data_IF_955432002509
#
_entry.id   IF_955432002509
#
_cell.length_a   1.000
_cell.length_b   1.000
_cell.length_c   1.000
_cell.angle_alpha   90.00
_cell.angle_beta   90.00
_cell.angle_gamma   90.00
#
_symmetry.space_group_name_H-M   'P 1'
#
loop_
_entity.id
_entity.type
_entity.pdbx_description
1 polymer ?
#
# COMPACT_ATOMS: atom_id res chain seq x y z
N UNK A 1 -6.74 -8.73 -9.46
CA UNK A 1 -6.63 -8.60 -8.82
C UNK A 1 -7.22 -6.83 -7.66
N UNK A 2 -7.32 -7.06 -6.70
CA UNK A 2 -7.82 -5.32 -6.09
C UNK A 2 -7.03 -5.06 -5.30
N UNK A 3 -6.45 -3.81 -5.31
CA UNK A 3 -5.17 -3.30 -4.38
C UNK A 3 -5.86 -1.83 -4.16
N UNK A 4 -6.02 -1.88 -2.74
CA UNK A 4 -6.52 -0.50 -2.11
C UNK A 4 -5.22 0.46 -1.76
N UNK A 5 -5.16 1.67 -2.47
CA UNK A 5 -4.11 2.53 -1.72
C UNK A 5 -4.83 3.34 -0.31
N UNK A 6 -4.29 3.63 0.70
CA UNK A 6 -4.49 4.42 1.65
C UNK A 6 -3.93 5.27 1.62
N UNK A 7 -4.11 6.73 1.92
CA UNK A 7 -3.14 7.77 1.98
C UNK A 7 -3.77 9.28 2.35
N UNK A 8 -3.75 9.77 3.10
CA UNK A 8 -4.37 11.16 2.91
C UNK A 8 -3.69 12.18 2.39
N UNK A 9 -2.59 11.84 1.67
CA UNK A 9 -2.01 13.01 0.71
C UNK A 9 -2.74 12.25 -0.68
N UNK A 10 -3.96 13.24 -1.27
CA UNK A 10 -4.32 12.98 -2.43
C UNK A 10 -3.75 12.86 -3.99
N UNK A 11 -2.44 13.70 -3.56
CA UNK A 11 -1.23 13.71 -4.72
C UNK A 11 -1.07 12.44 -4.77
N UNK A 12 -0.40 11.66 -3.51
CA UNK A 12 0.42 10.02 -3.76
C UNK A 12 -1.13 9.19 -4.04
N UNK A 13 -2.24 9.42 -3.76
CA UNK A 13 -2.90 8.82 -4.16
C UNK A 13 -3.17 8.49 -5.94
N UNK A 14 -3.43 9.69 -6.44
CA UNK A 14 -3.35 10.26 -7.80
C UNK A 14 -2.42 9.71 -8.88
N UNK A 15 -0.86 9.51 -7.83
CA UNK A 15 0.21 9.03 -9.00
C UNK A 15 0.62 7.59 -8.74
N UNK A 16 -0.14 6.93 -7.47
CA UNK A 16 -0.26 5.64 -7.48
C UNK A 16 -1.22 5.52 -8.42
N UNK A 17 -2.36 5.82 -8.28
CA UNK A 17 -3.51 5.42 -9.22
C UNK A 17 -3.09 5.46 -10.81
N UNK A 18 -2.16 6.45 -11.60
CA UNK A 18 -1.70 6.45 -12.47
C UNK A 18 -0.97 5.31 -12.92
N UNK A 19 0.36 5.30 -12.02
CA UNK A 19 1.26 4.28 -12.13
C UNK A 19 0.65 2.90 -12.53
N UNK A 20 -0.75 2.29 -11.58
CA UNK A 20 -0.96 0.57 -11.88
C UNK A 20 -2.09 0.49 -12.23
N UNK A 21 -2.93 1.89 -13.02
CA UNK A 21 -3.23 1.95 -14.31
C UNK A 21 -3.05 1.64 -15.41
N UNK A 22 -1.70 1.14 -15.50
CA UNK A 22 -1.16 0.65 -16.90
C UNK A 22 -1.25 -0.92 -16.87
N UNK A 23 -1.41 -1.52 -15.41
CA UNK A 23 -1.61 -2.76 -15.58
C UNK A 23 -3.22 -3.30 -15.57
N UNK A 24 -3.94 -3.54 -16.67
CA UNK A 24 -4.87 -3.77 -17.15
C UNK A 24 -5.89 -5.22 -15.98
N UNK A 25 -5.34 -6.07 -15.37
CA UNK A 25 -5.17 -7.08 -14.30
C UNK A 25 -5.36 -6.22 -12.90
N UNK A 26 -5.43 -5.25 -13.00
CA UNK A 26 -5.88 -4.86 -11.34
C UNK A 26 -6.43 -3.98 -11.36
N UNK A 27 -7.39 -4.08 -10.21
CA UNK A 27 -8.45 -3.43 -10.06
C UNK A 27 -8.04 -2.30 -8.91
N UNK A 28 -8.12 -0.86 -9.08
CA UNK A 28 -7.67 -0.08 -7.92
C UNK A 28 -8.81 0.66 -7.45
N UNK A 29 -8.64 0.75 -5.91
CA UNK A 29 -9.03 2.05 -5.34
C UNK A 29 -8.63 2.60 -4.60
N UNK A 30 -8.99 3.68 -4.30
CA UNK A 30 -8.00 4.97 -3.20
C UNK A 30 -9.31 4.98 -2.18
N UNK A 31 -8.49 5.24 -0.97
CA UNK A 31 -8.83 5.33 0.70
C UNK A 31 -7.93 6.49 0.86
N UNK A 32 -8.87 7.91 0.71
CA UNK A 32 -8.41 9.22 1.48
C UNK A 32 -8.33 9.30 2.87
N UNK A 33 -8.75 8.40 3.24
CA UNK A 33 -9.31 8.34 5.07
C UNK A 33 -9.24 7.55 5.67
N UNK A 34 -8.41 7.09 6.51
CA UNK A 34 -7.81 6.08 7.83
C UNK A 34 -8.79 6.12 8.54
N UNK A 35 -10.20 6.64 8.26
CA UNK A 35 -11.36 6.06 9.07
C UNK A 35 -12.03 4.86 8.01
N UNK A 36 -12.19 4.75 6.98
CA UNK A 36 -12.75 3.85 6.17
C UNK A 36 -12.44 2.82 6.40
N UNK A 37 -13.23 1.38 6.14
CA UNK A 37 -12.45 0.10 6.31
C UNK A 37 -12.00 0.02 4.83
N UNK A 38 -10.86 -0.68 5.16
CA UNK A 38 -10.37 -1.67 3.62
C UNK A 38 -11.52 -2.61 3.32
N UNK A 39 -11.70 -2.46 1.81
CA UNK A 39 -12.92 -3.28 1.78
C UNK A 39 -12.21 -4.91 1.82
N UNK A 40 -13.16 -5.76 2.05
CA UNK A 40 -12.73 -6.99 2.48
C UNK A 40 -12.61 -7.88 1.58
N UNK A 41 -12.92 -7.51 0.30
CA UNK A 41 -12.37 -8.13 -0.64
C UNK A 41 -11.13 -7.55 -1.56
N UNK A 42 -10.45 -7.08 -0.60
CA UNK A 42 -9.30 -6.47 -1.60
C UNK A 42 -8.00 -7.37 -1.18
N UNK A 43 -7.43 -7.64 -2.13
CA UNK A 43 -6.12 -7.98 -2.28
C UNK A 43 -4.82 -8.02 -1.57
N UNK A 44 -4.81 -6.78 -1.60
CA UNK A 44 -3.64 -5.94 -1.09
C UNK A 44 -3.94 -4.65 -0.80
N UNK A 45 -2.95 -4.02 0.10
CA UNK A 45 -3.29 -2.68 0.66
C UNK A 45 -1.90 -1.90 0.66
N UNK A 46 -2.05 -0.90 -0.25
CA UNK A 46 -0.51 -0.05 -0.25
C UNK A 46 -1.00 1.07 0.44
N UNK A 47 -0.44 1.12 1.55
CA UNK A 47 -0.36 2.14 2.49
C UNK A 47 0.81 3.23 2.56
N UNK A 48 0.23 4.40 1.93
CA UNK A 48 1.73 5.38 2.52
C UNK A 48 1.70 5.89 3.74
N UNK A 49 3.15 5.62 3.91
CA UNK A 49 4.10 5.05 5.61
C UNK A 49 3.90 6.99 6.11
N UNK A 50 4.29 7.58 5.25
CA UNK A 50 4.64 9.39 5.95
C UNK A 50 2.71 10.05 5.96
N UNK A 51 1.87 9.58 5.24
CA UNK A 51 0.23 9.71 6.23
C UNK A 51 0.58 8.80 7.24
N UNK A 52 0.67 7.66 6.76
CA UNK A 52 0.23 7.28 8.58
C UNK A 52 0.91 7.60 9.64
N UNK A 53 2.25 8.09 9.69
CA UNK A 53 2.61 8.53 10.77
C UNK A 53 2.17 9.73 11.23
N UNK A 54 1.84 10.53 9.87
CA UNK A 54 1.89 11.52 10.58
C UNK A 54 0.49 11.93 11.10
N UNK A 55 -0.76 11.07 10.76
CA UNK A 55 -1.99 10.97 11.28
C UNK A 55 -1.93 9.78 12.41
N UNK A 56 -1.33 8.74 12.72
CA UNK A 56 -1.24 7.79 13.85
C UNK A 56 -1.84 6.74 13.52
N UNK A 57 -2.48 6.41 11.67
CA UNK A 57 -3.09 5.71 11.30
C UNK A 57 -3.24 4.22 12.05
N UNK A 58 -4.21 3.57 12.22
CA UNK A 58 -4.47 2.56 13.46
C UNK A 58 -3.95 1.49 12.46
N UNK A 59 -2.95 0.46 13.02
CA UNK A 59 -2.70 -0.55 12.33
C UNK A 59 -3.76 -1.33 12.02
N UNK A 60 -5.04 -1.60 12.64
CA UNK A 60 -5.74 -2.61 12.33
C UNK A 60 -6.70 -2.18 11.32
N UNK A 61 -6.47 -1.15 10.39
CA UNK A 61 -7.34 -1.26 9.44
C UNK A 61 -6.79 -2.23 8.19
N UNK A 62 -5.95 -2.25 8.27
CA UNK A 62 -5.94 -3.10 7.56
C UNK A 62 -4.54 -4.94 7.64
N UNK A 63 -4.86 -5.34 9.06
CA UNK A 63 -4.50 -6.99 9.62
C UNK A 63 -4.86 -7.75 9.19
N UNK A 64 -6.16 -7.70 8.19
CA UNK A 64 -6.60 -8.98 7.24
C UNK A 64 -6.06 -9.42 6.20
N UNK A 65 -5.02 -7.97 5.90
CA UNK A 65 -4.90 -8.27 4.13
C UNK A 65 -2.87 -7.67 4.10
N UNK A 66 -2.52 -8.31 3.17
CA UNK A 66 -1.79 -8.60 2.48
C UNK A 66 -1.23 -7.11 2.42
N UNK A 67 0.20 -6.24 3.39
CA UNK A 67 0.28 -4.81 3.13
C UNK A 67 1.62 -4.51 2.60
N UNK A 68 1.64 -3.16 1.38
CA UNK A 68 3.13 -2.94 1.08
C UNK A 68 2.83 -1.47 1.44
N UNK A 69 4.07 -0.97 2.19
CA UNK A 69 4.54 0.09 2.46
C UNK A 69 4.87 1.29 1.30
N UNK A 70 4.00 2.15 1.10
CA UNK A 70 4.80 3.37 0.21
C UNK A 70 5.51 4.48 0.96
N UNK A 71 6.51 4.67 0.33
CA UNK A 71 7.22 6.53 0.81
C UNK A 71 7.80 6.99 -0.33
N UNK A 72 7.92 8.46 -0.58
CA UNK A 72 8.87 9.35 -0.82
C UNK A 72 9.63 9.47 -0.74
N UNK A 73 9.82 9.11 0.74
CA UNK A 73 10.89 9.39 1.50
C UNK A 73 12.10 8.18 1.20
N UNK A 74 13.77 8.60 0.98
CA UNK A 74 14.89 7.92 0.22
C UNK A 74 15.60 7.37 1.90
N UNK A 75 15.18 8.14 3.20
CA UNK A 75 15.60 7.12 4.40
C UNK A 75 14.09 7.14 5.52
N UNK A 76 13.84 6.43 5.62
CA UNK A 76 13.20 5.98 6.76
C UNK A 76 14.24 4.56 7.97
N UNK A 77 14.76 4.96 9.24
CA UNK A 77 15.27 3.66 9.82
C UNK A 77 14.75 2.68 10.61
N UNK A 78 13.15 3.65 10.58
CA UNK A 78 12.01 2.60 11.51
C UNK A 78 11.34 2.07 10.63
N UNK A 79 11.23 2.09 8.97
CA UNK A 79 10.84 1.07 8.13
C UNK A 79 11.15 -0.47 8.15
N UNK A 80 12.15 -0.60 8.35
CA UNK A 80 12.76 -1.65 9.09
C UNK A 80 11.51 -2.50 9.71
N UNK A 81 11.60 -2.36 11.11
CA UNK A 81 10.64 -2.61 11.78
C UNK A 81 9.35 -2.90 11.53
N UNK A 82 8.72 -1.85 11.12
CA UNK A 82 7.25 -2.06 10.35
C UNK A 82 7.19 -3.12 9.04
N UNK A 83 8.37 -3.10 8.09
CA UNK A 83 8.33 -4.38 7.66
C UNK A 83 8.31 -5.56 8.14
N UNK A 84 8.73 -5.96 9.29
CA UNK A 84 8.93 -6.99 9.87
C UNK A 84 7.70 -7.37 10.69
N UNK A 85 7.13 -6.52 11.30
CA UNK A 85 6.18 -6.48 12.14
C UNK A 85 4.73 -6.81 11.27
N UNK A 86 4.58 -6.06 10.02
CA UNK A 86 3.68 -6.61 9.28
C UNK A 86 3.93 -7.80 8.52
N UNK A 87 4.78 -8.24 8.21
CA UNK A 87 5.31 -8.89 7.20
C UNK A 87 5.32 -8.50 5.46
N UNK A 88 5.24 -6.85 5.65
CA UNK A 88 5.25 -6.12 4.45
C UNK A 88 6.21 -6.27 3.60
N UNK A 89 5.48 -5.77 2.02
CA UNK A 89 6.87 -5.17 1.16
C UNK A 89 6.82 -4.08 1.33
N UNK A 90 7.91 -3.07 0.78
CA UNK A 90 8.04 -2.01 0.36
C UNK A 90 8.24 -1.13 -1.52
N UNK A 91 7.39 -0.02 -1.34
CA UNK A 91 7.99 0.42 -2.74
C UNK A 91 8.25 2.07 -2.35
N UNK A 92 9.01 2.65 -3.36
CA UNK A 92 8.80 3.86 -3.42
C UNK A 92 8.50 4.60 -4.75
N UNK A 93 8.92 5.88 -4.45
CA UNK A 93 8.67 6.65 -6.31
C UNK A 93 9.95 6.22 -7.10
N UNK A 94 10.98 6.06 -6.59
CA UNK A 94 12.08 5.41 -7.19
C UNK A 94 12.15 3.78 -7.73
N UNK A 95 10.96 3.45 -7.15
CA UNK A 95 10.82 1.42 -7.46
C UNK A 95 10.07 1.77 -8.83
N UNK A 96 10.78 0.81 -9.61
CA UNK A 96 10.88 0.51 -11.56
C UNK A 96 9.35 -0.07 -11.37
N UNK A 97 8.22 0.47 -12.32
CA UNK A 97 7.20 0.23 -12.52
C UNK A 97 6.65 -1.52 -12.43
N UNK A 98 7.49 -2.45 -13.11
CA UNK A 98 7.95 -3.74 -13.78
C UNK A 98 7.81 -4.66 -12.04
N UNK A 99 8.69 -3.99 -11.39
CA UNK A 99 9.05 -4.69 -9.37
C UNK A 99 7.69 -4.10 -8.93
N UNK A 100 6.92 -3.00 -9.10
CA UNK A 100 5.85 -2.57 -8.55
C UNK A 100 4.91 -3.26 -8.64
N UNK A 101 4.81 -3.83 -9.63
CA UNK A 101 3.37 -4.87 -9.90
C UNK A 101 4.26 -6.12 -9.75
N UNK A 102 5.45 -6.62 -9.82
CA UNK A 102 5.70 -8.16 -9.23
C UNK A 102 6.06 -7.90 -7.70
N UNK A 103 5.81 -6.93 -6.60
CA UNK A 103 5.46 -6.89 -5.63
C UNK A 103 4.09 -6.81 -5.25
N UNK A 104 3.37 -6.00 -5.87
CA UNK A 104 1.91 -6.53 -6.21
C UNK A 104 0.81 -8.43 -5.85
N UNK A 105 2.25 -8.55 -7.19
CA UNK A 105 1.58 -9.45 -7.51
C UNK A 105 1.64 -10.69 -5.79
N UNK A 106 2.78 -10.73 -5.46
CA UNK A 106 4.27 -11.55 -4.26
C UNK A 106 2.89 -11.22 -2.83
N UNK A 107 2.60 -9.91 -3.06
CA UNK A 107 1.71 -9.29 -1.70
C UNK A 107 0.11 -10.46 -1.65
N UNK A 108 -0.56 -10.16 -3.08
CA UNK A 108 -1.49 -10.91 -3.40
C UNK A 108 -1.56 -12.33 -3.03
N UNK A 109 -0.36 -13.42 -3.78
CA UNK A 109 -0.01 -14.39 -2.59
C UNK A 109 -0.07 -14.84 -1.12
N UNK A 110 -0.07 -13.54 -0.22
CA UNK A 110 0.15 -14.03 1.04
C UNK A 110 -1.15 -13.84 1.45
N UNK A 111 -2.19 -13.34 0.62
CA UNK A 111 -4.05 -13.39 1.13
C UNK A 111 -3.93 -14.91 1.87
N UNK A 112 -4.82 -14.82 2.63
CA UNK A 112 -5.19 -15.78 3.30
C UNK A 112 -6.52 -16.24 2.91
N UNK A 113 -7.05 -17.48 2.41
CA UNK A 113 -8.88 -17.59 2.15
C UNK A 113 -9.67 -17.13 3.31
#
# INVERSE_FOLDING_TARGET
>A
MKAVIVSDNGRVGKSLILLLQAYPELEISFLKDARGSVPDDADVVIVDIDSMLANQLRPSLFNNHPVIFYSRSKEFSELVDWLHMYNADFINVYTHPDCVLHLIKKACSRRKP
#
